data_IF_057913943245
#
_entry.id   IF_057913943245
#
_cell.length_a   1.000
_cell.length_b   1.000
_cell.length_c   1.000
_cell.angle_alpha   90.00
_cell.angle_beta   90.00
_cell.angle_gamma   90.00
#
_symmetry.space_group_name_H-M   'P 1'
#
loop_
_entity.id
_entity.type
_entity.pdbx_description
1 polymer ?
#
# COMPACT_ATOMS: atom_id res chain seq x y z
N UNK A 1 -2.62 -29.04 -11.85
CA UNK A 1 -3.65 -28.44 -11.24
C UNK A 1 -3.18 -27.48 -9.94
N UNK A 2 -3.52 -26.04 -9.79
CA UNK A 2 -3.18 -25.06 -8.78
C UNK A 2 -4.14 -24.97 -7.41
N UNK A 3 -4.28 -25.65 -6.74
CA UNK A 3 -5.27 -25.62 -5.78
C UNK A 3 -6.51 -26.28 -6.43
N UNK A 4 -6.50 -27.11 -7.17
CA UNK A 4 -7.62 -27.65 -8.13
C UNK A 4 -8.39 -26.76 -8.55
N UNK A 5 -8.08 -25.64 -9.14
CA UNK A 5 -9.11 -24.81 -9.76
C UNK A 5 -8.12 -24.04 -11.40
N UNK A 6 -6.75 -24.59 -11.77
CA UNK A 6 -6.07 -24.33 -12.62
C UNK A 6 -5.63 -25.50 -13.14
N UNK A 7 -5.22 -25.82 -14.68
CA UNK A 7 -5.03 -26.87 -15.12
C UNK A 7 -4.53 -25.96 -16.64
N UNK A 8 -3.21 -26.50 -16.87
CA UNK A 8 -2.68 -26.11 -17.62
C UNK A 8 -2.04 -27.45 -18.59
N UNK A 9 -1.73 -27.31 -20.18
CA UNK A 9 -1.25 -28.57 -20.42
C UNK A 9 -0.01 -28.07 -20.95
N UNK A 10 1.17 -28.98 -20.97
CA UNK A 10 2.70 -28.20 -21.20
C UNK A 10 3.20 -29.53 -21.89
N UNK A 11 3.75 -29.00 -22.93
CA UNK A 11 4.63 -29.92 -23.72
C UNK A 11 6.15 -30.01 -23.12
N UNK A 12 6.99 -30.91 -23.34
CA UNK A 12 8.62 -30.59 -22.95
C UNK A 12 9.31 -30.70 -24.45
N UNK A 13 10.35 -29.82 -24.63
CA UNK A 13 11.03 -29.71 -25.70
C UNK A 13 11.70 -30.73 -26.04
N UNK A 14 12.28 -31.11 -26.72
CA UNK A 14 13.48 -31.86 -27.17
C UNK A 14 14.38 -32.39 -26.43
N UNK A 15 14.23 -31.48 -25.32
CA UNK A 15 16.03 -32.01 -24.15
C UNK A 15 14.85 -32.58 -23.34
N UNK A 16 13.47 -32.57 -23.25
CA UNK A 16 12.42 -33.18 -21.92
C UNK A 16 12.45 -32.23 -20.89
N UNK A 17 12.72 -30.80 -21.32
CA UNK A 17 12.83 -29.84 -20.20
C UNK A 17 11.57 -28.82 -20.56
N UNK A 18 10.79 -28.36 -19.17
CA UNK A 18 9.20 -27.77 -19.17
C UNK A 18 9.90 -26.23 -18.29
N UNK A 19 9.52 -25.24 -18.81
CA UNK A 19 8.74 -23.91 -18.02
C UNK A 19 7.57 -23.82 -17.85
N UNK A 20 6.71 -22.97 -16.75
CA UNK A 20 5.97 -22.98 -17.23
C UNK A 20 5.64 -21.58 -15.78
N UNK A 21 4.75 -20.68 -16.40
CA UNK A 21 4.64 -19.23 -15.08
C UNK A 21 3.65 -19.45 -14.41
N UNK A 22 3.49 -19.52 -13.11
CA UNK A 22 1.83 -19.56 -12.50
C UNK A 22 1.91 -17.81 -12.02
N UNK A 23 0.82 -17.56 -12.80
CA UNK A 23 0.08 -16.17 -12.46
C UNK A 23 -1.21 -16.28 -11.26
N UNK A 24 -0.43 -16.16 -10.62
CA UNK A 24 -1.28 -15.53 -9.25
C UNK A 24 -1.22 -14.47 -8.76
N UNK A 25 -2.06 -13.47 -8.38
CA UNK A 25 -2.16 -12.17 -8.14
C UNK A 25 -2.30 -12.10 -6.42
N UNK A 26 -2.74 -13.35 -5.84
CA UNK A 26 -2.61 -13.42 -4.34
C UNK A 26 -1.41 -13.95 -4.03
N UNK A 27 -1.15 -13.50 -2.74
CA UNK A 27 0.00 -14.29 -1.72
C UNK A 27 -0.41 -15.20 -1.29
N UNK A 28 0.50 -16.55 -1.03
CA UNK A 28 0.02 -17.77 -0.69
C UNK A 28 1.29 -18.70 -0.69
N UNK A 29 0.91 -19.79 -0.58
CA UNK A 29 1.86 -21.25 -0.75
C UNK A 29 0.29 -22.01 -1.18
N UNK A 30 0.86 -22.44 -2.48
CA UNK A 30 0.38 -22.84 -3.53
C UNK A 30 0.28 -24.46 -3.42
N UNK A 31 -0.16 -25.60 -3.59
CA UNK A 31 0.42 -27.00 -4.02
C UNK A 31 0.13 -26.97 -5.37
N UNK A 32 1.33 -27.49 -5.86
CA UNK A 32 1.46 -27.87 -7.63
C UNK A 32 1.34 -29.24 -7.37
N UNK A 33 0.62 -29.97 -8.35
CA UNK A 33 0.73 -30.95 -8.88
C UNK A 33 1.03 -31.42 -9.89
N UNK A 34 2.38 -32.06 -10.74
CA UNK A 34 2.37 -32.40 -11.74
C UNK A 34 2.49 -33.51 -12.39
N UNK A 35 1.50 -33.83 -13.34
CA UNK A 35 1.09 -35.21 -13.97
C UNK A 35 1.74 -34.78 -15.14
N UNK A 36 2.64 -36.11 -15.27
CA UNK A 36 3.28 -36.94 -16.48
C UNK A 36 2.74 -37.85 -16.89
N UNK A 37 2.16 -38.13 -18.25
CA UNK A 37 1.64 -38.82 -19.05
C UNK A 37 1.89 -38.71 -20.68
N UNK A 38 2.75 -40.11 -20.81
CA UNK A 38 2.82 -40.19 -22.61
C UNK A 38 2.01 -41.61 -22.56
N UNK A 39 1.65 -41.78 -24.34
CA UNK A 39 1.07 -43.12 -24.59
C UNK A 39 2.16 -44.16 -24.24
N UNK A 40 1.48 -45.60 -23.87
CA UNK A 40 2.47 -46.36 -23.58
C UNK A 40 3.18 -46.26 -22.16
N UNK A 41 3.11 -45.56 -21.28
CA UNK A 41 3.95 -45.25 -20.37
C UNK A 41 2.92 -45.05 -18.78
N UNK A 42 3.48 -45.40 -17.91
CA UNK A 42 2.82 -45.29 -16.47
C UNK A 42 2.68 -44.35 -16.29
N UNK A 43 1.50 -43.10 -16.01
CA UNK A 43 1.35 -41.86 -15.58
C UNK A 43 1.98 -41.68 -14.18
N UNK A 44 3.42 -40.32 -14.18
CA UNK A 44 3.72 -40.27 -12.91
C UNK A 44 3.03 -38.35 -12.13
N UNK A 45 3.10 -38.80 -10.85
CA UNK A 45 2.16 -37.93 -10.76
C UNK A 45 3.70 -37.15 -9.38
N UNK A 46 3.91 -36.06 -9.42
CA UNK A 46 5.14 -35.21 -8.51
C UNK A 46 4.19 -34.44 -7.95
N UNK A 47 4.15 -34.11 -6.34
CA UNK A 47 3.36 -32.81 -5.32
C UNK A 47 4.63 -32.29 -5.34
N UNK A 48 4.22 -30.60 -5.25
CA UNK A 48 5.42 -29.31 -4.97
C UNK A 48 4.53 -28.68 -4.18
N UNK A 49 5.29 -27.42 -3.50
CA UNK A 49 4.64 -26.03 -3.31
C UNK A 49 5.49 -25.26 -3.75
N UNK A 50 4.61 -24.08 -4.01
CA UNK A 50 5.43 -22.59 -4.74
C UNK A 50 4.83 -21.74 -3.51
N UNK A 51 6.12 -20.86 -3.04
CA UNK A 51 4.86 -19.57 -2.35
C UNK A 51 5.27 -18.31 -2.81
N UNK A 52 4.23 -17.48 -3.60
CA UNK A 52 3.94 -16.07 -3.63
C UNK A 52 4.20 -15.23 -2.50
N UNK A 53 5.56 -14.55 -2.61
CA UNK A 53 5.38 -13.09 -1.68
C UNK A 53 5.44 -12.05 -2.33
N UNK A 54 4.13 -10.88 -1.98
CA UNK A 54 3.87 -9.76 -2.74
C UNK A 54 5.05 -9.18 -2.47
N UNK A 55 5.53 -8.07 -3.70
CA UNK A 55 6.50 -7.57 -3.99
C UNK A 55 5.92 -6.43 -3.49
N UNK A 56 6.85 -5.20 -3.26
CA UNK A 56 6.62 -3.92 -2.78
C UNK A 56 5.96 -3.32 -3.53
N UNK A 57 6.49 -3.39 -4.78
CA UNK A 57 5.68 -2.86 -6.49
C UNK A 57 4.31 -3.68 -6.26
N UNK A 58 3.69 -4.66 -5.90
CA UNK A 58 2.03 -5.24 -5.80
C UNK A 58 1.89 -4.62 -4.51
N UNK A 59 2.20 -4.91 -3.21
CA UNK A 59 1.56 -3.76 -2.25
C UNK A 59 1.08 -2.27 -2.42
N UNK A 60 2.22 -1.60 -2.90
CA UNK A 60 1.76 0.05 -3.49
C UNK A 60 0.98 -0.31 -4.88
N UNK A 61 0.95 -1.00 -5.44
CA UNK A 61 -0.02 -0.99 -6.61
C UNK A 61 -1.62 -1.38 -5.90
N UNK A 62 -1.85 -1.87 -4.68
CA UNK A 62 -2.98 -2.71 -4.09
C UNK A 62 -3.38 -1.28 -3.41
N UNK A 63 -2.59 -0.70 -2.52
CA UNK A 63 -2.93 0.69 -2.00
C UNK A 63 -3.24 1.12 -3.23
N UNK A 64 -2.76 1.98 -3.98
CA UNK A 64 -3.22 2.70 -5.26
C UNK A 64 -4.65 2.83 -5.56
N UNK A 65 -5.09 1.08 -5.65
CA UNK A 65 -6.26 1.17 -6.13
C UNK A 65 -7.31 1.32 -5.04
N UNK A 66 -6.62 1.05 -3.91
CA UNK A 66 -8.13 1.30 -2.80
C UNK A 66 -8.04 2.70 -1.85
N UNK A 67 -6.88 3.10 -2.28
CA UNK A 67 -6.97 4.93 -1.63
C UNK A 67 -7.65 5.50 -1.88
N UNK A 68 -8.52 6.29 -1.52
CA UNK A 68 -9.63 7.18 -0.57
C UNK A 68 -9.08 8.54 -0.96
N UNK A 69 -9.45 9.72 -1.75
CA UNK A 69 -9.51 10.93 -1.13
C UNK A 69 -10.72 12.12 -1.07
N UNK A 70 -11.46 11.48 0.79
CA UNK A 70 -12.06 12.56 0.66
C UNK A 70 -11.96 14.05 0.74
N UNK A 71 -13.18 14.72 0.93
CA UNK A 71 -12.97 16.04 0.93
C UNK A 71 -12.54 15.96 2.49
N UNK A 72 -12.01 17.10 2.91
CA UNK A 72 -11.16 17.74 4.50
C UNK A 72 -12.28 17.78 5.69
N UNK A 73 -13.91 18.28 4.91
CA UNK A 73 -15.25 18.66 5.75
C UNK A 73 -15.63 16.83 6.16
N UNK A 74 -15.51 16.41 4.92
CA UNK A 74 -15.80 14.58 5.68
C UNK A 74 -15.08 14.03 6.03
N UNK A 75 -13.75 14.11 6.11
CA UNK A 75 -12.43 13.53 6.48
C UNK A 75 -12.52 13.64 8.07
N UNK A 76 -12.95 14.90 8.04
CA UNK A 76 -12.52 15.23 9.89
C UNK A 76 -14.03 14.82 10.77
N UNK A 77 -15.06 14.95 9.92
CA UNK A 77 -16.53 14.56 10.58
C UNK A 77 -16.47 12.88 10.72
N UNK A 78 -15.97 12.32 9.82
CA UNK A 78 -15.68 11.09 9.97
C UNK A 78 -14.57 10.40 10.16
N UNK A 79 -13.67 11.02 10.70
CA UNK A 79 -12.74 10.51 11.08
C UNK A 79 -12.04 9.53 11.57
N UNK A 80 -13.27 8.48 12.64
CA UNK A 80 -12.55 7.30 13.02
C UNK A 80 -12.98 6.20 11.89
N UNK A 81 -14.17 6.67 11.09
CA UNK A 81 -14.56 5.35 9.92
C UNK A 81 -13.53 5.50 9.33
N UNK A 82 -12.74 6.32 8.59
CA UNK A 82 -11.63 6.45 8.13
C UNK A 82 -9.87 5.69 8.87
N UNK A 83 -10.41 5.66 10.06
CA UNK A 83 -9.20 4.89 10.12
C UNK A 83 -8.68 3.48 10.06
N UNK A 84 -7.33 3.07 9.37
CA UNK A 84 -7.09 1.76 8.56
C UNK A 84 -7.12 2.38 7.33
N UNK A 85 -7.98 3.15 6.56
CA UNK A 85 -8.04 3.49 5.48
C UNK A 85 -6.49 3.74 4.66
N UNK A 86 -6.94 3.69 3.15
CA UNK A 86 -5.63 4.03 2.18
C UNK A 86 -6.35 5.58 1.99
N UNK A 87 -5.30 6.45 2.05
CA UNK A 87 -5.43 7.76 1.40
C UNK A 87 -4.78 8.27 0.47
N UNK A 88 -4.91 9.22 -0.67
CA UNK A 88 -4.26 9.64 -1.35
C UNK A 88 -4.10 11.58 -1.41
N UNK A 89 -3.11 12.17 -1.12
CA UNK A 89 -3.18 13.87 -0.73
C UNK A 89 -2.27 14.03 -1.44
N UNK A 90 -2.26 15.39 -2.50
CA UNK A 90 -1.08 16.32 -2.60
C UNK A 90 -1.26 17.27 -1.08
N UNK A 91 0.31 17.16 -0.70
CA UNK A 91 0.02 17.99 0.75
C UNK A 91 1.06 18.77 0.62
N UNK A 92 1.38 20.25 1.16
CA UNK A 92 1.85 21.51 1.00
C UNK A 92 2.27 21.55 2.36
N UNK A 93 3.60 20.97 2.22
CA UNK A 93 4.15 21.16 3.93
C UNK A 93 4.52 22.37 4.27
N UNK A 94 3.96 23.09 5.82
CA UNK A 94 4.49 23.74 6.57
C UNK A 94 5.42 23.61 7.23
N UNK A 95 5.38 22.38 8.48
CA UNK A 95 7.22 22.33 8.78
C UNK A 95 7.14 20.92 8.92
N UNK A 96 8.46 20.54 9.41
CA UNK A 96 8.53 18.76 10.07
C UNK A 96 9.15 18.96 11.14
N UNK A 97 8.63 18.19 12.26
CA UNK A 97 9.24 17.72 13.60
C UNK A 97 9.61 16.93 14.14
N UNK A 98 10.70 16.34 15.05
CA UNK A 98 10.96 15.09 15.82
C UNK A 98 10.10 15.17 17.11
N UNK A 99 9.28 14.09 17.21
CA UNK A 99 8.50 13.97 18.64
C UNK A 99 9.13 12.53 18.78
N UNK A 100 10.20 12.39 20.29
CA UNK A 100 11.06 11.36 20.75
C UNK A 100 11.36 10.46 19.63
N UNK A 101 11.17 9.57 18.68
CA UNK A 101 11.67 8.56 18.08
C UNK A 101 11.17 8.67 16.60
N UNK A 102 10.23 9.42 16.29
CA UNK A 102 9.55 9.81 15.37
C UNK A 102 9.15 11.21 14.77
N UNK A 103 8.63 10.94 13.51
CA UNK A 103 8.91 12.61 12.63
C UNK A 103 7.36 12.71 12.14
N UNK A 104 6.95 13.81 12.61
CA UNK A 104 6.03 14.37 12.22
C UNK A 104 6.10 15.65 11.12
N UNK A 105 5.27 15.45 10.20
CA UNK A 105 4.90 16.93 8.87
C UNK A 105 3.91 16.99 9.37
N UNK A 106 3.55 18.76 9.71
CA UNK A 106 2.53 19.46 10.09
C UNK A 106 2.51 19.81 7.95
N UNK A 107 0.78 19.38 7.36
CA UNK A 107 0.92 19.48 5.84
C UNK A 107 -0.79 20.18 5.61
N UNK A 108 -0.88 20.78 4.41
CA UNK A 108 -2.25 20.83 4.20
C UNK A 108 -2.57 20.91 2.81
N UNK A 109 -3.86 20.07 2.85
CA UNK A 109 -5.09 19.92 1.60
C UNK A 109 -4.95 20.72 0.53
N UNK A 110 -5.02 22.44 1.37
CA UNK A 110 -5.31 23.03 0.11
C UNK A 110 -3.98 25.02 0.73
N UNK A 111 -3.88 25.39 -0.23
CA UNK A 111 -3.03 26.63 -0.48
C UNK A 111 -4.22 27.77 -0.32
N UNK A 112 -4.21 28.80 0.18
CA UNK A 112 -5.21 29.99 -0.69
C UNK A 112 -4.46 31.02 -1.36
N UNK A 113 -4.71 31.71 -1.74
CA UNK A 113 -4.31 33.21 -3.07
C UNK A 113 -3.32 33.71 -2.83
N UNK A 114 -3.62 33.78 -1.37
CA UNK A 114 -2.69 34.60 -0.38
C UNK A 114 -1.60 34.15 0.65
N UNK A 115 -1.38 32.53 0.32
CA UNK A 115 -0.20 31.78 0.44
C UNK A 115 -0.60 31.12 2.01
N UNK A 116 -1.62 31.51 2.56
CA UNK A 116 -1.94 30.69 3.75
C UNK A 116 -2.50 29.40 3.36
N UNK A 117 -2.12 28.47 4.73
CA UNK A 117 -2.56 26.99 4.23
C UNK A 117 -3.59 27.09 4.71
N UNK A 118 -4.62 26.05 4.85
CA UNK A 118 -5.83 25.33 4.95
C UNK A 118 -6.06 23.90 4.88
N UNK A 119 -6.82 23.43 5.66
CA UNK A 119 -7.33 21.83 5.67
C UNK A 119 -6.29 21.33 6.22
N UNK A 120 -5.68 21.48 7.83
CA UNK A 120 -4.42 21.30 7.99
C UNK A 120 -4.51 19.41 8.61
N UNK A 121 -3.48 18.67 7.95
CA UNK A 121 -3.36 17.40 9.03
C UNK A 121 -1.62 16.96 8.79
N UNK A 122 -1.70 16.18 10.15
CA UNK A 122 -0.23 15.61 10.17
C UNK A 122 -0.13 14.70 9.77
N UNK A 123 1.18 14.10 9.25
CA UNK A 123 1.96 12.81 8.23
C UNK A 123 3.14 12.70 9.34
N UNK A 124 3.10 11.30 9.84
CA UNK A 124 3.83 10.44 10.78
C UNK A 124 4.87 9.81 9.84
N UNK A 125 6.02 9.57 10.02
CA UNK A 125 7.04 8.74 9.66
C UNK A 125 8.05 8.08 10.54
N UNK A 126 8.79 7.09 10.22
CA UNK A 126 9.55 6.59 11.29
C UNK A 126 10.99 7.15 10.91
N UNK A 127 11.46 7.73 9.95
CA UNK A 127 12.43 8.08 9.76
C UNK A 127 12.10 9.71 9.03
N UNK A 128 13.59 10.58 9.33
CA UNK A 128 13.72 11.76 8.62
C UNK A 128 12.82 11.87 7.66
N UNK A 129 11.88 12.76 6.73
CA UNK A 129 11.38 13.26 5.69
C UNK A 129 12.50 13.80 4.73
N UNK A 130 12.37 13.72 3.80
CA UNK A 130 13.28 14.44 2.70
C UNK A 130 12.99 15.42 1.91
N UNK A 131 11.44 15.76 2.56
CA UNK A 131 10.67 17.22 2.03
C UNK A 131 10.94 18.07 2.85
N UNK A 132 10.83 19.05 2.14
CA UNK A 132 11.23 20.47 2.97
C UNK A 132 9.89 21.60 3.34
N UNK A 133 9.94 22.38 4.04
CA UNK A 133 8.78 23.88 4.30
C UNK A 133 8.57 24.23 2.83
N UNK A 134 6.77 24.40 2.40
CA UNK A 134 6.46 24.97 1.17
C UNK A 134 6.72 24.06 0.10
N UNK A 135 7.28 23.09 0.19
CA UNK A 135 7.18 21.72 -1.13
C UNK A 135 5.35 21.13 -0.98
N UNK A 136 5.65 20.80 -2.24
CA UNK A 136 4.34 20.19 -2.78
C UNK A 136 4.46 18.32 -3.12
N UNK A 137 3.98 17.95 -2.15
CA UNK A 137 4.10 15.98 -2.29
C UNK A 137 3.04 15.44 -2.38
N UNK A 138 2.83 14.32 -3.47
CA UNK A 138 1.82 13.81 -3.41
C UNK A 138 2.02 12.35 -2.29
N UNK A 139 1.16 11.80 -1.57
CA UNK A 139 1.29 11.12 -0.70
C UNK A 139 0.25 9.80 -0.48
N UNK A 140 0.79 8.58 -1.11
CA UNK A 140 0.10 7.68 -0.08
C UNK A 140 0.57 7.83 1.34
N UNK A 141 -0.57 7.30 2.16
CA UNK A 141 -1.34 7.41 3.39
C UNK A 141 -2.18 6.77 4.20
N UNK A 142 -1.92 6.16 5.30
CA UNK A 142 -2.90 5.19 5.84
C UNK A 142 -3.26 6.34 7.57
N UNK A 143 -4.60 6.80 7.24
CA UNK A 143 -5.05 6.95 8.26
C UNK A 143 -5.32 6.36 9.73
N UNK A 144 -4.93 7.08 10.78
CA UNK A 144 -4.85 6.39 12.09
C UNK A 144 -5.38 7.06 13.52
N UNK A 145 -6.01 8.07 12.78
CA UNK A 145 -7.36 9.18 13.60
C UNK A 145 -6.72 10.23 13.40
N UNK A 146 -6.75 10.80 14.98
CA UNK A 146 -6.51 12.68 15.01
C UNK A 146 -5.12 12.52 15.38
N UNK A 147 -4.19 13.59 16.02
CA UNK A 147 -3.04 14.34 16.00
C UNK A 147 -4.39 15.24 16.80
N UNK A 148 -3.08 15.17 18.49
CA UNK A 148 -4.18 16.39 19.82
C UNK A 148 -3.19 17.36 19.66
N UNK A 149 -3.56 18.41 19.59
CA UNK A 149 -2.50 19.90 19.65
C UNK A 149 -3.50 20.12 21.22
N UNK A 150 -2.53 20.47 22.32
CA UNK A 150 -3.38 20.69 23.46
C UNK A 150 -3.10 22.13 23.24
N UNK A 151 -3.84 22.76 23.88
CA UNK A 151 -4.08 24.82 24.09
C UNK A 151 -4.66 24.89 24.63
N UNK A 152 -5.13 26.24 25.12
CA UNK A 152 -6.71 26.64 25.70
C UNK A 152 -7.82 25.99 24.94
N UNK A 153 -7.59 25.29 23.38
CA UNK A 153 -9.04 24.36 23.22
C UNK A 153 -8.26 23.41 22.54
N UNK A 154 -7.98 22.53 22.79
CA UNK A 154 -7.90 21.15 22.30
C UNK A 154 -8.45 21.13 20.65
N UNK A 155 -7.06 21.45 19.81
CA UNK A 155 -7.61 21.28 18.15
C UNK A 155 -6.61 19.65 17.41
N UNK A 156 -7.48 18.73 17.41
CA UNK A 156 -7.86 17.33 16.49
C UNK A 156 -7.35 17.65 14.71
N UNK A 157 -6.41 17.30 14.34
CA UNK A 157 -6.16 17.07 13.11
C UNK A 157 -6.23 16.00 12.21
N UNK A 158 -6.66 15.67 11.76
CA UNK A 158 -6.52 14.43 10.41
C UNK A 158 -4.74 13.63 10.72
N UNK A 159 -4.61 12.86 11.60
CA UNK A 159 -3.25 11.99 11.71
C UNK A 159 -3.05 11.02 10.62
N UNK A 160 -1.83 10.84 10.03
CA UNK A 160 -1.95 9.75 8.76
C UNK A 160 -0.40 9.25 9.35
N UNK A 161 -0.62 7.81 8.57
CA UNK A 161 0.84 7.04 8.57
C UNK A 161 1.29 7.33 6.91
N UNK A 162 2.40 7.75 7.22
CA UNK A 162 3.28 7.84 5.47
C UNK A 162 3.07 6.42 4.85
N UNK A 163 3.39 6.09 3.70
CA UNK A 163 3.89 5.07 2.73
C UNK A 163 4.59 4.80 1.83
N UNK A 164 4.22 6.07 0.91
CA UNK A 164 5.14 5.89 0.20
C UNK A 164 5.00 7.50 -0.85
N UNK A 165 5.46 8.04 -1.62
CA UNK A 165 5.16 9.09 -2.82
C UNK A 165 5.26 8.18 -4.20
N UNK A 166 4.86 8.84 -5.08
CA UNK A 166 4.71 8.31 -6.45
C UNK A 166 5.89 9.16 -6.93
#
# INVERSE_FOLDING_TARGET
IIDGRYQKNITTNNSGKFSFKIDSSAEGTYDIVLVFQKKGYTTRRITSTATRALTEADKQEDIRAQADKPAYSTLTRLLDGYNGRYMVYTLFIDHVEQVGDEWYTFAAMRKTTSGGLRDEVVVRTATQPTWQPADQVRMYLQCTGAYEIEGDTTTRLPRFDYLFTD
#
